data_IF_171409006006
#
_entry.id   IF_171409006006
#
_cell.length_a   1.000
_cell.length_b   1.000
_cell.length_c   1.000
_cell.angle_alpha   90.00
_cell.angle_beta   90.00
_cell.angle_gamma   90.00
#
_symmetry.space_group_name_H-M   'P 1'
#
loop_
_entity.id
_entity.type
_entity.pdbx_description
1 polymer ?
#
# COMPACT_ATOMS: atom_id res chain seq x y z
N UNK A 1 23.33 -2.38 -3.82
CA UNK A 1 22.83 -2.11 -2.89
C UNK A 1 23.23 -3.94 -1.54
N UNK A 2 23.15 -3.70 -0.40
CA UNK A 2 23.42 -4.98 -0.02
C UNK A 2 22.31 -6.03 -0.03
N UNK A 3 22.88 -7.19 -0.08
CA UNK A 3 21.86 -8.30 -0.18
C UNK A 3 20.84 -8.58 1.25
N UNK A 4 21.14 -7.88 1.82
CA UNK A 4 20.39 -7.36 3.73
C UNK A 4 19.61 -6.49 3.29
N UNK A 5 19.26 -6.01 2.33
CA UNK A 5 18.08 -4.90 2.20
C UNK A 5 17.29 -5.45 1.30
N UNK A 6 17.40 -6.28 0.28
CA UNK A 6 16.79 -6.90 0.04
C UNK A 6 16.10 -8.05 0.36
N UNK A 7 16.43 -9.05 1.31
CA UNK A 7 15.96 -9.35 2.24
C UNK A 7 15.23 -9.63 2.89
N UNK A 8 15.75 -8.28 3.85
CA UNK A 8 14.81 -7.36 4.33
C UNK A 8 13.58 -7.25 3.80
N UNK A 9 13.16 -6.36 2.57
CA UNK A 9 12.18 -5.94 1.61
C UNK A 9 11.18 -7.41 1.34
N UNK A 10 11.98 -8.45 1.18
CA UNK A 10 10.90 -9.21 0.88
C UNK A 10 10.05 -9.96 1.60
N UNK A 11 10.88 -9.88 3.10
CA UNK A 11 10.12 -10.54 4.38
C UNK A 11 8.97 -8.93 4.65
N UNK A 12 9.17 -8.05 4.96
CA UNK A 12 8.07 -6.75 4.97
C UNK A 12 6.95 -6.97 3.83
N UNK A 13 7.31 -7.05 2.55
CA UNK A 13 6.45 -7.55 1.42
C UNK A 13 6.22 -8.20 1.10
N UNK A 14 6.43 -9.48 1.45
CA UNK A 14 5.30 -10.58 1.98
C UNK A 14 4.36 -10.66 2.91
N UNK A 15 4.85 -10.39 4.30
CA UNK A 15 3.79 -9.84 5.10
C UNK A 15 2.59 -8.91 4.34
N UNK A 16 3.05 -7.52 4.09
CA UNK A 16 2.33 -6.77 2.97
C UNK A 16 0.89 -7.14 2.00
N UNK A 17 1.70 -8.31 1.52
CA UNK A 17 1.18 -9.18 0.45
C UNK A 17 -0.68 -10.10 1.39
N UNK A 18 -0.01 -10.97 2.56
CA UNK A 18 -0.95 -11.44 3.22
C UNK A 18 -1.98 -10.49 3.60
N UNK A 19 -1.74 -9.24 4.48
CA UNK A 19 -2.22 -8.53 4.33
C UNK A 19 -3.28 -8.25 3.64
N UNK A 20 -2.86 -7.71 2.40
CA UNK A 20 -3.37 -7.33 1.21
C UNK A 20 -4.83 -8.17 0.70
N UNK A 21 -4.26 -9.84 0.78
CA UNK A 21 -4.61 -10.78 0.11
C UNK A 21 -5.95 -10.52 1.67
N UNK A 22 -5.80 -10.86 2.71
CA UNK A 22 -7.06 -10.81 3.87
C UNK A 22 -7.76 -9.28 3.85
N UNK A 23 -7.23 -8.37 3.60
CA UNK A 23 -7.98 -7.56 3.05
C UNK A 23 -9.08 -7.41 1.69
N UNK A 24 -8.78 -8.55 0.36
CA UNK A 24 -9.60 -8.68 -0.35
C UNK A 24 -11.00 -9.23 -0.27
N UNK A 25 -10.34 -10.23 0.75
CA UNK A 25 -11.46 -11.64 1.07
C UNK A 25 -12.38 -10.97 2.08
N UNK A 26 -11.74 -9.95 2.93
CA UNK A 26 -12.53 -9.66 4.02
C UNK A 26 -13.65 -8.68 3.09
N UNK A 27 -13.59 -7.60 2.74
CA UNK A 27 -13.96 -7.22 1.25
C UNK A 27 -14.79 -7.51 0.70
N UNK A 28 -14.98 -9.05 -0.44
CA UNK A 28 -15.54 -9.99 -0.95
C UNK A 28 -17.10 -10.14 -0.22
N UNK A 29 -16.25 -10.30 1.35
CA UNK A 29 -17.60 -10.75 2.22
C UNK A 29 -18.27 -9.84 2.73
N UNK A 30 -17.57 -9.00 2.72
CA UNK A 30 -18.62 -7.47 3.71
C UNK A 30 -19.98 -6.84 2.30
N UNK A 31 -19.15 -6.62 0.80
CA UNK A 31 -19.56 -6.24 -0.33
C UNK A 31 -19.90 -6.90 -1.30
N UNK A 32 -21.10 -7.67 -1.53
CA UNK A 32 -21.33 -9.07 -2.18
C UNK A 32 -21.22 -8.62 -3.93
N UNK A 33 -20.90 -7.49 -4.43
CA UNK A 33 -20.74 -6.96 -5.67
C UNK A 33 -19.65 -7.16 -5.79
N UNK A 34 -18.43 -6.94 -4.66
CA UNK A 34 -17.08 -6.87 -5.36
C UNK A 34 -16.87 -8.51 -5.06
N UNK A 35 -16.29 -8.42 -6.41
CA UNK A 35 -16.08 -9.94 -7.18
C UNK A 35 -14.82 -9.79 -7.78
N UNK A 36 -13.45 -9.74 -7.37
CA UNK A 36 -12.05 -9.28 -7.27
C UNK A 36 -11.64 -10.48 -8.30
N UNK A 37 -11.09 -10.48 -9.55
CA UNK A 37 -10.97 -11.39 -10.51
C UNK A 37 -9.60 -11.23 -10.41
N UNK A 38 -8.73 -12.55 -10.46
CA UNK A 38 -7.47 -13.06 -10.14
C UNK A 38 -6.72 -11.76 -10.52
N UNK A 39 -6.68 -10.89 -11.93
CA UNK A 39 -6.17 -9.81 -12.54
C UNK A 39 -5.75 -8.56 -11.79
N UNK A 40 -7.54 -8.22 -11.45
CA UNK A 40 -8.01 -7.14 -10.60
C UNK A 40 -6.63 -7.25 -9.38
N UNK A 41 -6.51 -8.39 -8.33
CA UNK A 41 -5.81 -8.02 -7.03
C UNK A 41 -4.27 -8.59 -7.59
N UNK A 42 -3.83 -8.98 -9.11
CA UNK A 42 -2.23 -9.20 -9.25
C UNK A 42 -2.33 -7.51 -9.62
N UNK A 43 -2.80 -6.40 -10.42
CA UNK A 43 -2.61 -5.52 -10.66
C UNK A 43 -2.76 -4.84 -9.72
N UNK A 44 -3.54 -4.74 -8.49
CA UNK A 44 -3.51 -3.63 -6.94
C UNK A 44 -2.17 -4.51 -6.43
N UNK A 45 -1.62 -5.95 -6.32
CA UNK A 45 -0.77 -5.95 -6.22
C UNK A 45 0.68 -5.62 -6.10
N UNK A 46 1.16 -5.45 -7.51
CA UNK A 46 1.70 -4.97 -8.33
C UNK A 46 2.31 -3.32 -8.08
N UNK A 47 0.86 -2.56 -8.20
CA UNK A 47 0.92 -0.98 -7.97
C UNK A 47 1.31 -0.77 -6.29
N UNK A 48 0.44 -1.53 -5.49
CA UNK A 48 1.34 -1.83 -4.20
C UNK A 48 2.88 -2.00 -3.96
N UNK A 49 3.49 -3.12 -4.78
CA UNK A 49 4.45 -3.78 -4.42
C UNK A 49 5.58 -2.26 -5.03
N UNK A 50 5.38 -1.60 -6.27
CA UNK A 50 6.15 -0.16 -6.60
C UNK A 50 6.16 0.46 -5.88
N UNK A 51 5.23 0.77 -5.02
CA UNK A 51 4.88 2.28 -3.99
C UNK A 51 5.52 1.59 -2.59
N UNK A 52 5.59 0.37 -2.28
CA UNK A 52 5.82 -0.06 -0.96
C UNK A 52 7.64 0.08 -0.80
N UNK A 53 7.77 -0.65 -2.16
CA UNK A 53 9.77 -0.21 -2.97
C UNK A 53 9.77 0.76 -2.82
N UNK A 54 9.64 1.62 -3.40
CA UNK A 54 9.82 3.43 -3.42
C UNK A 54 10.26 3.90 -2.29
N UNK A 55 8.71 3.91 -1.08
CA UNK A 55 8.97 4.32 0.03
C UNK A 55 9.58 3.68 0.98
N UNK A 56 9.94 2.42 0.74
CA UNK A 56 11.23 1.65 1.30
C UNK A 56 12.37 2.04 1.00
N UNK A 57 12.94 2.41 -0.36
CA UNK A 57 14.03 2.91 -0.74
C UNK A 57 14.15 4.33 -0.12
N UNK A 58 13.50 5.12 0.17
CA UNK A 58 13.68 6.51 -0.20
C UNK A 58 13.72 6.50 2.18
N UNK A 59 13.03 6.24 2.85
CA UNK A 59 13.15 5.97 4.37
C UNK A 59 14.29 4.87 4.20
N UNK A 60 14.63 4.10 3.71
CA UNK A 60 16.07 3.85 4.01
C UNK A 60 17.21 4.39 4.05
N UNK A 61 17.23 5.41 2.60
CA UNK A 61 18.13 6.70 2.31
C UNK A 61 17.90 7.67 3.60
N UNK A 62 16.94 7.84 4.19
CA UNK A 62 16.75 8.82 4.87
C UNK A 62 17.29 8.61 6.31
N UNK A 63 16.93 7.39 6.39
CA UNK A 63 17.68 7.03 8.00
C UNK A 63 19.24 6.95 7.95
N UNK A 64 19.84 6.91 6.91
CA UNK A 64 21.60 6.84 6.45
C UNK A 64 21.92 8.12 7.38
N UNK A 65 21.22 9.39 6.68
CA UNK A 65 21.08 10.14 6.76
C UNK A 65 21.80 10.91 8.35
N UNK A 66 20.50 11.09 9.25
CA UNK A 66 19.88 11.33 10.50
C UNK A 66 18.83 10.90 10.78
N UNK A 67 18.05 10.72 12.13
CA UNK A 67 16.86 10.68 12.89
C UNK A 67 15.82 11.25 12.07
N UNK A 68 15.54 13.04 12.88
CA UNK A 68 15.31 13.56 12.10
C UNK A 68 14.97 13.95 10.52
N UNK A 69 15.56 13.57 9.47
CA UNK A 69 15.65 13.29 8.73
C UNK A 69 14.75 12.14 8.05
N UNK A 70 14.68 10.91 8.80
CA UNK A 70 13.93 9.77 8.41
C UNK A 70 12.57 9.94 9.03
N UNK A 71 12.72 10.73 10.24
CA UNK A 71 10.45 11.57 10.56
C UNK A 71 10.14 12.12 9.45
N UNK A 72 11.02 13.55 8.75
CA UNK A 72 10.15 14.01 7.95
C UNK A 72 10.00 13.11 6.58
N UNK A 73 10.97 12.42 6.21
CA UNK A 73 10.58 11.80 5.18
C UNK A 73 10.20 10.72 5.50
N UNK A 74 9.46 9.97 6.46
CA UNK A 74 7.93 9.13 6.73
C UNK A 74 6.80 9.97 6.58
N UNK A 75 7.16 11.48 7.14
CA UNK A 75 5.57 11.91 7.13
C UNK A 75 5.36 12.05 5.01
N UNK A 76 6.50 12.68 4.61
CA UNK A 76 6.43 13.29 3.02
C UNK A 76 6.06 11.60 2.51
N UNK A 77 6.51 10.53 2.96
CA UNK A 77 5.90 8.96 2.62
C UNK A 77 4.51 8.65 2.75
N UNK A 78 3.60 8.99 4.08
CA UNK A 78 2.16 9.34 4.42
C UNK A 78 1.72 10.32 2.93
N UNK A 79 2.04 11.81 3.05
CA UNK A 79 1.32 12.64 2.08
C UNK A 79 1.34 11.73 0.73
N UNK A 80 2.38 11.41 0.37
CA UNK A 80 2.37 11.08 -1.00
C UNK A 80 1.90 9.69 -1.26
N UNK A 81 1.46 8.78 -0.32
CA UNK A 81 0.81 7.91 -0.23
C UNK A 81 -0.60 8.02 -0.38
N UNK A 82 -1.13 9.13 0.32
CA UNK A 82 -2.61 9.84 0.21
C UNK A 82 -3.01 10.26 -1.37
N UNK A 83 -1.80 10.87 -2.06
CA UNK A 83 -1.91 11.48 -3.04
C UNK A 83 -2.27 10.22 -4.05
N UNK A 84 -1.12 9.34 -3.94
CA UNK A 84 -1.39 8.33 -4.98
C UNK A 84 -2.93 7.14 -4.84
N UNK A 85 -2.97 7.54 -3.56
CA UNK A 85 -4.64 6.77 -3.42
C UNK A 85 -5.36 7.55 -3.80
N UNK A 86 -5.30 9.29 -4.28
CA UNK A 86 -6.57 9.90 -4.27
C UNK A 86 -6.13 9.72 -6.23
N UNK A 87 -4.93 9.20 -6.43
CA UNK A 87 -5.07 8.97 -7.83
C UNK A 87 -5.49 7.89 -8.60
N UNK A 88 -5.40 6.47 -7.83
CA UNK A 88 -5.72 5.22 -7.60
C UNK A 88 -7.30 5.59 -7.87
N UNK A 89 -8.15 6.36 -7.04
CA UNK A 89 -9.41 6.70 -6.74
C UNK A 89 -10.14 7.31 -8.12
N UNK A 90 -9.55 8.46 -8.43
CA UNK A 90 -9.62 8.32 -9.88
C UNK A 90 -9.97 7.81 -11.01
N UNK A 91 -8.61 7.25 -11.07
CA UNK A 91 -8.69 5.85 -12.16
C UNK A 91 -9.44 4.99 -12.18
N UNK A 92 -9.77 4.44 -11.52
CA UNK A 92 -10.71 3.46 -10.76
C UNK A 92 -12.29 3.86 -11.08
N UNK A 93 -12.28 4.97 -10.53
CA UNK A 93 -14.39 5.89 -10.70
C UNK A 93 -14.07 5.58 -12.50
N UNK A 94 -13.31 6.11 -13.81
CA UNK A 94 -13.15 6.40 -14.70
C UNK A 94 -13.11 5.24 -15.61
N UNK A 95 -12.23 3.98 -14.92
CA UNK A 95 -12.02 2.80 -15.81
C UNK A 95 -13.44 1.98 -15.67
N UNK A 96 -13.75 1.96 -14.34
CA UNK A 96 -14.73 0.79 -13.33
C UNK A 96 -16.13 1.75 -13.93
N UNK A 97 -16.22 2.29 -14.56
CA UNK A 97 -17.87 2.94 -14.94
C UNK A 97 -19.21 2.75 -14.74
N UNK A 98 -19.03 1.02 -14.71
CA UNK A 98 -20.23 0.57 -14.39
C UNK A 98 -20.39 -0.28 -12.80
N UNK A 99 -19.38 0.15 -12.16
CA UNK A 99 -19.75 -0.27 -10.26
C UNK A 99 -20.11 1.18 -9.88
N UNK A 100 -21.05 0.47 -8.99
CA UNK A 100 -22.16 1.03 -8.36
C UNK A 100 -20.87 2.04 -6.83
N UNK A 101 -21.29 3.39 -6.82
CA UNK A 101 -20.63 4.34 -6.38
C UNK A 101 -20.39 3.69 -4.24
N UNK A 102 -21.46 3.26 -4.17
CA UNK A 102 -21.16 2.56 -3.13
C UNK A 102 -19.67 1.28 -2.76
N UNK A 103 -19.16 0.35 -3.93
CA UNK A 103 -18.40 -0.69 -3.83
C UNK A 103 -17.15 0.50 -4.27
N UNK A 104 -16.89 1.27 -4.57
CA UNK A 104 -15.89 1.80 -4.84
C UNK A 104 -15.18 3.13 -3.74
N UNK A 105 -16.24 3.33 -2.62
CA UNK A 105 -16.23 3.64 -1.35
C UNK A 105 -15.66 2.57 -0.64
N UNK A 106 -16.15 1.93 -0.51
CA UNK A 106 -15.91 0.79 0.23
C UNK A 106 -14.54 0.30 0.06
N UNK A 107 -14.21 -0.03 -1.05
CA UNK A 107 -12.69 -0.40 -1.55
C UNK A 107 -11.59 0.73 -1.54
N UNK A 108 -12.48 1.86 -1.46
CA UNK A 108 -11.35 3.13 -0.96
C UNK A 108 -11.33 2.99 0.20
N UNK A 109 -12.14 2.98 1.26
CA UNK A 109 -11.73 2.91 2.82
C UNK A 109 -11.42 1.47 3.34
N UNK A 110 -10.99 0.61 2.83
CA UNK A 110 -10.73 -0.59 2.96
C UNK A 110 -8.94 -0.39 2.89
N UNK A 111 -8.71 0.28 1.66
CA UNK A 111 -7.67 0.49 1.24
C UNK A 111 -6.67 1.75 2.18
N UNK A 112 -7.73 2.48 2.52
CA UNK A 112 -6.93 3.40 3.38
C UNK A 112 -6.39 3.12 4.33
N UNK A 113 -7.28 2.08 5.19
CA UNK A 113 -7.00 1.44 6.18
C UNK A 113 -5.98 0.67 5.88
N UNK A 114 -5.62 -0.55 5.03
CA UNK A 114 -4.63 -1.40 4.63
C UNK A 114 -3.06 -0.23 4.48
N UNK A 115 -3.34 0.89 3.83
CA UNK A 115 -1.67 1.62 3.16
C UNK A 115 -1.45 2.42 4.64
N UNK A 116 -2.24 2.90 5.52
CA UNK A 116 -1.99 2.68 7.09
C UNK A 116 -1.48 1.88 7.95
N UNK A 117 -1.76 1.28 8.10
CA UNK A 117 -1.19 -0.24 8.56
C UNK A 117 0.39 -0.33 7.72
N UNK A 118 0.19 -0.67 6.59
CA UNK A 118 1.49 -1.06 5.59
C UNK A 118 2.61 0.09 6.34
N UNK A 119 2.20 1.41 6.23
CA UNK A 119 3.05 2.15 6.56
C UNK A 119 3.85 2.09 8.13
N UNK A 120 2.43 1.81 8.95
CA UNK A 120 3.11 2.25 10.18
C UNK A 120 4.00 0.53 10.45
N UNK A 121 3.75 -0.34 9.88
CA UNK A 121 4.41 -1.76 9.68
C UNK A 121 5.94 -1.29 8.93
N UNK A 122 5.63 -0.27 8.28
CA UNK A 122 7.09 0.24 7.63
C UNK A 122 7.80 0.61 8.10
N UNK A 123 7.33 1.96 9.07
CA UNK A 123 8.13 2.40 10.36
C UNK A 123 8.71 1.74 11.11
N UNK A 124 8.00 0.97 11.83
CA UNK A 124 8.54 -0.04 13.53
C UNK A 124 9.85 -0.70 12.57
N UNK A 125 9.77 -1.52 11.03
CA UNK A 125 10.47 -2.57 10.12
C UNK A 125 12.32 -1.64 10.35
N UNK A 126 11.66 -0.28 9.67
CA UNK A 126 12.78 0.68 9.15
C UNK A 126 13.77 1.42 10.99
N UNK A 127 12.57 1.21 11.69
CA UNK A 127 13.63 1.80 13.17
C UNK A 127 14.50 1.08 13.81
N UNK A 128 13.51 -0.35 13.63
CA UNK A 128 14.66 -1.24 14.52
C UNK A 128 15.69 -1.64 13.69
#
# INVERSE_FOLDING_TARGET
>A
MSQQYITSFIKFFGGSLVLLLVFFLLLSLTVPQFAPSPLMFASVALFFFVISWSSYLYLTNAKKKDSNSFVRSFIGTIALKFVLYLVTLLFLVFVLQNLEVAVILSFLSAFMVYTSIETYYLYKFLKK
#
